data_IF_250917790964
#
_entry.id   IF_250917790964
#
_cell.length_a   1.000
_cell.length_b   1.000
_cell.length_c   1.000
_cell.angle_alpha   90.00
_cell.angle_beta   90.00
_cell.angle_gamma   90.00
#
_symmetry.space_group_name_H-M   'P 1'
#
loop_
_entity.id
_entity.type
_entity.pdbx_description
1 polymer ?
#
# COMPACT_ATOMS: atom_id res chain seq x y z
N UNK A 1 6.83 16.17 -11.94
CA UNK A 1 7.28 17.52 -11.18
C UNK A 1 8.01 18.06 -11.72
N UNK A 2 9.08 18.47 -11.73
CA UNK A 2 10.21 19.52 -11.88
C UNK A 2 10.27 19.82 -13.51
N UNK A 3 9.93 18.83 -14.46
CA UNK A 3 10.41 19.19 -15.82
C UNK A 3 9.37 20.54 -15.99
N UNK A 4 8.75 20.79 -15.68
CA UNK A 4 8.09 21.96 -15.96
C UNK A 4 8.76 23.29 -15.01
N UNK A 5 9.34 23.35 -14.43
CA UNK A 5 10.35 24.16 -13.78
C UNK A 5 9.66 25.27 -12.86
N UNK A 6 8.40 24.76 -12.40
CA UNK A 6 7.78 25.79 -11.57
C UNK A 6 7.94 25.59 -10.17
N UNK A 7 7.49 26.47 -8.91
CA UNK A 7 7.81 26.55 -8.06
C UNK A 7 6.54 25.42 -6.91
N UNK A 8 5.70 25.07 -8.09
CA UNK A 8 4.69 24.39 -7.15
C UNK A 8 4.82 23.05 -7.42
N UNK A 9 5.61 22.46 -8.75
CA UNK A 9 5.73 21.32 -8.82
C UNK A 9 7.33 20.87 -8.38
N UNK A 10 7.89 21.57 -8.22
CA UNK A 10 9.37 21.43 -7.38
C UNK A 10 9.09 21.19 -5.69
N UNK A 11 8.04 21.65 -5.20
CA UNK A 11 8.01 21.80 -3.82
C UNK A 11 6.85 20.71 -3.42
N UNK A 12 6.06 19.93 -4.88
CA UNK A 12 5.37 18.82 -4.18
C UNK A 12 6.30 17.45 -5.06
N UNK A 13 7.51 18.16 -5.65
CA UNK A 13 7.88 17.23 -5.83
C UNK A 13 9.25 16.17 -4.71
N UNK A 14 9.50 17.60 -4.16
CA UNK A 14 10.54 17.31 -2.95
C UNK A 14 9.67 16.65 -1.67
N UNK A 15 8.37 17.06 -1.47
CA UNK A 15 7.42 16.09 -0.22
C UNK A 15 7.35 14.92 -0.38
N UNK A 16 6.52 14.66 -1.97
CA UNK A 16 6.78 13.46 -2.15
C UNK A 16 7.99 12.21 -1.97
N UNK A 17 9.42 12.98 -2.37
CA UNK A 17 9.86 12.23 -2.63
C UNK A 17 10.67 11.85 -0.81
N UNK A 18 9.86 12.88 0.22
CA UNK A 18 10.15 12.92 1.60
C UNK A 18 9.47 11.77 1.71
N UNK A 19 8.05 11.60 1.83
CA UNK A 19 7.13 10.61 2.12
C UNK A 19 7.38 9.06 1.38
N UNK A 20 8.22 9.10 0.16
CA UNK A 20 8.44 7.65 -0.64
C UNK A 20 9.34 7.47 0.34
N UNK A 21 10.80 8.27 0.74
CA UNK A 21 12.32 7.43 1.24
C UNK A 21 11.43 7.10 2.86
N UNK A 22 10.53 7.92 3.31
CA UNK A 22 10.40 7.00 4.83
C UNK A 22 9.20 6.02 4.20
N UNK A 23 8.47 5.45 3.37
CA UNK A 23 7.57 4.72 3.46
C UNK A 23 8.45 3.17 2.58
N UNK A 24 9.12 3.48 1.88
CA UNK A 24 9.53 2.61 1.11
C UNK A 24 10.32 1.68 2.46
N UNK A 25 11.23 1.87 3.63
CA UNK A 25 11.79 0.62 4.49
C UNK A 25 10.75 0.22 5.35
N UNK A 26 9.44 0.88 5.63
CA UNK A 26 8.46 0.12 6.38
C UNK A 26 7.99 -0.74 5.76
N UNK A 27 7.78 -0.77 4.02
CA UNK A 27 6.90 -1.26 3.06
C UNK A 27 8.22 -2.68 3.13
N UNK A 28 9.21 -2.50 3.17
CA UNK A 28 10.46 -3.80 2.99
C UNK A 28 10.40 -4.17 4.36
N UNK A 29 10.42 -3.75 5.12
CA UNK A 29 9.87 -4.72 6.37
C UNK A 29 8.96 -5.36 6.37
N UNK A 30 7.99 -5.21 5.86
CA UNK A 30 6.72 -5.94 6.51
C UNK A 30 6.98 -6.95 5.05
N UNK A 31 7.31 -6.95 3.77
CA UNK A 31 7.45 -7.64 2.74
C UNK A 31 8.49 -8.92 3.06
N UNK A 32 9.37 -8.41 4.31
CA UNK A 32 10.59 -9.40 4.51
C UNK A 32 10.08 -9.86 5.91
N UNK A 33 9.43 -9.90 6.56
CA UNK A 33 8.11 -10.75 7.37
C UNK A 33 8.00 -12.21 6.73
N UNK A 34 7.28 -11.32 5.49
CA UNK A 34 6.47 -12.40 4.66
C UNK A 34 7.36 -13.55 4.38
N UNK A 35 8.53 -12.77 3.39
CA UNK A 35 9.59 -13.64 2.99
C UNK A 35 9.91 -14.57 3.89
N UNK A 36 10.63 -14.18 5.23
CA UNK A 36 11.11 -14.85 6.06
C UNK A 36 10.47 -16.43 6.66
N UNK A 37 8.76 -15.84 6.72
CA UNK A 37 8.40 -16.78 7.37
C UNK A 37 7.86 -18.17 5.96
N UNK A 38 8.04 -17.78 4.86
CA UNK A 38 7.75 -18.34 3.76
C UNK A 38 9.54 -19.21 3.36
N UNK A 39 10.39 -18.64 4.00
CA UNK A 39 11.87 -18.66 3.72
C UNK A 39 12.47 -18.60 2.08
N UNK A 40 11.60 -17.77 1.52
CA UNK A 40 11.61 -17.68 -0.20
C UNK A 40 11.23 -15.90 -0.39
N UNK A 41 11.91 -15.33 -0.93
CA UNK A 41 11.58 -14.41 -1.75
C UNK A 41 10.60 -14.30 -3.31
N UNK A 42 9.99 -15.64 -3.51
CA UNK A 42 8.88 -15.54 -4.33
C UNK A 42 7.86 -15.15 -3.77
N UNK A 43 6.66 -15.02 -4.37
CA UNK A 43 5.86 -14.12 -3.76
C UNK A 43 4.30 -14.96 -3.56
N UNK A 44 4.52 -16.14 -4.97
CA UNK A 44 4.01 -16.84 -5.40
C UNK A 44 4.29 -18.37 -4.41
N UNK A 45 5.67 -18.88 -4.10
CA UNK A 45 6.10 -19.48 -2.91
C UNK A 45 5.58 -18.92 -1.68
N UNK A 46 5.48 -18.16 -1.14
CA UNK A 46 5.20 -16.95 -0.36
C UNK A 46 3.57 -17.40 0.04
N UNK A 47 3.15 -17.08 -1.01
CA UNK A 47 1.59 -17.47 -1.09
C UNK A 47 0.92 -18.48 -0.64
N UNK A 48 1.54 -19.59 -1.14
CA UNK A 48 1.10 -21.09 -1.62
C UNK A 48 1.40 -21.69 0.13
N UNK A 49 2.24 -20.83 0.97
CA UNK A 49 3.20 -21.63 2.26
C UNK A 49 2.17 -20.91 2.98
N UNK A 50 1.28 -19.72 2.90
CA UNK A 50 -0.10 -18.76 3.72
C UNK A 50 -0.91 -19.82 3.27
N UNK A 51 -1.75 -20.31 2.13
CA UNK A 51 -2.82 -21.21 1.92
C UNK A 51 -2.57 -22.60 2.54
N UNK A 52 -1.35 -23.05 2.54
CA UNK A 52 -1.43 -24.43 3.18
C UNK A 52 -1.25 -24.39 4.31
N UNK A 53 -0.70 -23.32 5.36
CA UNK A 53 -0.56 -23.39 6.96
C UNK A 53 -2.05 -22.66 7.66
N UNK A 54 -2.93 -22.29 6.31
CA UNK A 54 -3.95 -21.54 7.11
C UNK A 54 -4.07 -20.47 7.86
N UNK A 55 -5.35 -20.23 7.85
CA UNK A 55 -5.17 -18.75 8.61
C UNK A 55 -5.06 -18.48 9.91
N UNK A 56 -4.02 -19.01 10.58
CA UNK A 56 -3.25 -18.71 11.70
C UNK A 56 -3.32 -17.33 12.01
N UNK A 57 -3.72 -16.96 13.15
CA UNK A 57 -3.46 -15.09 13.36
C UNK A 57 -2.09 -15.24 14.08
N UNK A 58 -1.16 -15.43 12.78
CA UNK A 58 0.59 -14.71 13.84
C UNK A 58 0.49 -13.28 14.03
N UNK A 59 0.87 -12.89 15.05
CA UNK A 59 1.04 -11.44 15.57
C UNK A 59 2.08 -11.15 14.65
N UNK A 60 3.36 -11.62 14.24
CA UNK A 60 4.01 -11.22 13.08
C UNK A 60 3.19 -10.32 11.25
N UNK A 61 2.32 -11.10 11.27
CA UNK A 61 1.47 -10.92 10.13
C UNK A 61 0.57 -9.81 10.22
N UNK A 62 0.07 -9.74 11.72
CA UNK A 62 -1.23 -8.82 12.27
C UNK A 62 -0.29 -7.07 11.83
N UNK A 63 0.83 -7.08 12.58
CA UNK A 63 1.73 -5.67 12.32
C UNK A 63 2.26 -5.56 11.16
N UNK A 64 2.93 -6.82 10.42
CA UNK A 64 3.13 -6.42 8.92
C UNK A 64 1.91 -6.05 7.99
N UNK A 65 0.47 -6.34 8.08
CA UNK A 65 -0.56 -6.05 7.66
C UNK A 65 -0.52 -4.79 7.75
N UNK A 66 -0.60 -4.42 9.52
CA UNK A 66 -0.72 -2.53 9.68
C UNK A 66 -0.16 -1.64 9.29
N UNK A 67 1.20 -2.17 9.18
CA UNK A 67 1.74 -1.21 8.28
C UNK A 67 2.33 -1.17 7.02
N UNK A 68 2.13 -2.00 6.30
CA UNK A 68 1.74 -2.06 5.30
C UNK A 68 0.57 -1.38 4.35
N UNK A 69 -0.38 -1.80 5.07
CA UNK A 69 -1.84 -0.32 4.97
C UNK A 69 -1.61 0.56 4.78
N UNK A 70 -0.38 1.30 5.97
CA UNK A 70 -0.03 2.47 6.83
C UNK A 70 0.98 3.29 5.18
N UNK A 71 0.99 2.40 4.72
CA UNK A 71 2.20 2.55 3.82
C UNK A 71 1.59 2.62 2.33
N UNK A 72 0.69 1.74 2.25
CA UNK A 72 -0.30 2.36 1.02
C UNK A 72 -1.04 2.95 1.01
N UNK A 73 -1.25 3.81 2.12
CA UNK A 73 -2.48 4.78 2.23
C UNK A 73 -1.40 6.13 1.82
N UNK A 74 -0.17 6.22 2.51
CA UNK A 74 0.52 7.04 1.91
C UNK A 74 1.43 6.95 0.70
N UNK A 75 1.82 6.09 0.19
CA UNK A 75 2.18 5.92 -1.65
C UNK A 75 1.26 5.76 -2.47
N UNK A 76 -0.13 5.76 -1.74
CA UNK A 76 -1.24 6.14 -3.01
C UNK A 76 -1.55 7.67 -2.86
N UNK A 77 -1.36 8.33 -1.82
CA UNK A 77 -1.55 9.59 -1.65
C UNK A 77 -2.78 9.94 -1.06
N UNK A 78 -3.22 9.00 -0.70
CA UNK A 78 -4.79 8.84 0.44
C UNK A 78 -4.78 9.63 1.47
N UNK A 79 -5.61 9.80 2.05
CA UNK A 79 -6.56 10.60 3.42
C UNK A 79 -5.57 9.69 4.65
N UNK A 80 -4.83 9.99 5.28
CA UNK A 80 -4.54 11.69 5.69
C UNK A 80 -3.80 11.70 5.53
N UNK A 81 -2.40 11.24 4.28
CA UNK A 81 -1.68 11.78 3.88
C UNK A 81 -1.53 12.60 2.93
N UNK A 82 -2.42 12.53 1.88
CA UNK A 82 -2.90 13.47 0.60
C UNK A 82 -4.02 13.57 0.60
N UNK A 83 -4.63 14.38 -0.09
CA UNK A 83 -6.16 14.54 -0.53
C UNK A 83 -5.85 14.65 -2.32
N UNK A 84 -6.08 14.01 -3.11
CA UNK A 84 -6.38 14.22 -4.30
C UNK A 84 -7.41 15.05 -4.77
N UNK A 85 -8.44 15.26 -3.95
CA UNK A 85 -9.68 16.10 -4.30
C UNK A 85 -9.33 17.56 -4.30
N UNK A 86 -8.35 17.80 -3.31
CA UNK A 86 -7.96 19.06 -2.74
C UNK A 86 -7.00 19.93 -3.89
N UNK A 87 -7.16 21.07 -4.81
CA UNK A 87 -6.61 21.72 -5.57
C UNK A 87 -6.49 22.65 -4.54
N UNK A 88 -5.06 23.55 -4.76
CA UNK A 88 -4.93 24.58 -4.47
C UNK A 88 -4.74 25.12 -3.16
N UNK A 89 -4.40 23.60 -2.12
CA UNK A 89 -3.94 24.14 -0.71
C UNK A 89 -2.57 24.16 -1.19
N UNK A 90 -1.91 24.82 -0.29
CA UNK A 90 -0.39 25.32 -0.17
C UNK A 90 0.38 23.84 0.45
N UNK A 91 -0.40 23.10 1.03
CA UNK A 91 0.42 21.78 1.61
C UNK A 91 0.21 20.31 0.78
N UNK A 92 -0.91 20.90 -0.93
CA UNK A 92 -0.45 19.96 -2.06
C UNK A 92 0.50 19.09 -2.35
N UNK A 93 0.34 17.86 -2.42
CA UNK A 93 1.47 16.95 -2.53
C UNK A 93 1.46 16.44 -4.08
N UNK A 94 0.66 15.60 -4.58
CA UNK A 94 0.90 14.92 -5.53
C UNK A 94 -0.33 15.79 -6.66
N UNK A 95 -1.22 16.52 -6.04
CA UNK A 95 -1.65 17.92 -7.49
C UNK A 95 -1.01 18.85 -7.52
N UNK A 96 0.07 18.86 -6.83
CA UNK A 96 1.23 20.79 -7.04
C UNK A 96 2.29 19.69 -8.45
N UNK A 97 2.37 18.38 -8.39
CA UNK A 97 3.24 17.60 -9.24
C UNK A 97 2.21 17.64 -10.73
N UNK A 98 1.07 17.84 -11.24
CA UNK A 98 0.38 17.62 -12.28
C UNK A 98 -0.57 18.50 -12.42
N UNK A 99 -0.32 19.83 -11.77
CA UNK A 99 -0.99 21.14 -12.55
C UNK A 99 -1.17 21.65 -13.70
N UNK A 100 0.00 21.27 -14.53
CA UNK A 100 0.40 21.65 -15.70
C UNK A 100 0.10 20.73 -16.42
N UNK A 101 -0.44 19.54 -16.46
CA UNK A 101 -0.67 18.44 -17.54
C UNK A 101 -2.11 18.40 -17.69
N UNK A 102 -2.57 18.60 -18.89
CA UNK A 102 -4.01 18.35 -19.58
C UNK A 102 -4.21 16.89 -20.08
N UNK A 103 -5.42 16.80 -20.41
CA UNK A 103 -5.90 15.55 -21.51
C UNK A 103 -5.22 14.68 -21.36
N UNK A 104 -4.58 13.79 -22.39
CA UNK A 104 -3.63 12.48 -22.65
C UNK A 104 -2.99 12.41 -21.92
N UNK A 105 -1.85 13.23 -20.99
CA UNK A 105 -0.54 13.14 -20.16
C UNK A 105 -1.38 13.31 -18.99
N UNK A 106 -2.18 13.78 -18.50
CA UNK A 106 -2.73 14.13 -17.11
C UNK A 106 -3.75 12.61 -17.17
N UNK A 107 -4.41 12.14 -18.26
CA UNK A 107 -4.88 10.98 -18.21
C UNK A 107 -4.42 9.41 -17.60
N UNK A 108 -3.00 9.12 -18.23
CA UNK A 108 -2.00 8.51 -18.21
C UNK A 108 -1.39 8.73 -16.75
N UNK A 109 -1.39 9.80 -16.10
CA UNK A 109 -0.78 9.98 -14.64
C UNK A 109 -1.73 9.26 -14.17
N UNK A 110 -3.04 9.98 -13.65
CA UNK A 110 -4.33 9.51 -13.27
C UNK A 110 -4.56 7.71 -13.39
N UNK A 111 -4.06 7.36 -14.47
CA UNK A 111 -4.32 5.89 -14.28
C UNK A 111 -3.12 5.18 -14.05
N UNK A 112 -1.90 5.85 -13.79
CA UNK A 112 -0.47 5.21 -13.25
C UNK A 112 -1.41 5.11 -11.54
N UNK A 113 -1.69 6.32 -11.21
CA UNK A 113 -2.32 6.46 -9.79
C UNK A 113 -3.50 4.93 -9.27
N UNK A 114 -3.95 4.93 -10.35
CA UNK A 114 -4.92 3.99 -9.68
C UNK A 114 -4.63 2.70 -10.04
N UNK A 115 -3.75 2.36 -10.75
CA UNK A 115 -2.42 1.24 -11.07
C UNK A 115 -1.93 0.70 -9.72
N UNK A 116 -1.44 2.06 -9.21
CA UNK A 116 -0.52 2.08 -7.91
C UNK A 116 -1.64 1.47 -6.68
N UNK A 117 -2.61 2.16 -6.45
CA UNK A 117 -3.75 1.69 -5.38
C UNK A 117 -3.92 0.11 -6.25
N UNK A 118 -4.28 -0.18 -7.13
CA UNK A 118 -4.72 -1.18 -7.33
C UNK A 118 -3.63 -2.66 -7.39
N UNK A 119 -1.99 -2.21 -7.41
CA UNK A 119 -1.07 -3.11 -6.81
C UNK A 119 -0.83 -3.33 -5.35
N UNK A 120 -1.16 -2.11 -4.72
CA UNK A 120 -1.13 -2.75 -3.43
C UNK A 120 -2.18 -2.95 -2.74
N UNK A 121 -3.77 -2.69 -3.13
CA UNK A 121 -4.46 -3.86 -3.01
C UNK A 121 -4.29 -5.42 -3.30
N UNK A 122 -3.96 -5.48 -4.27
CA UNK A 122 -3.80 -7.32 -4.56
C UNK A 122 -2.78 -7.34 -3.88
N UNK A 123 -1.44 -6.76 -3.68
CA UNK A 123 -0.70 -7.31 -3.20
C UNK A 123 -0.69 -7.46 -1.40
N UNK A 124 -1.86 -6.85 -0.59
CA UNK A 124 -2.26 -6.72 0.49
C UNK A 124 -3.19 -7.69 0.44
N UNK A 125 -4.11 -8.03 -0.23
CA UNK A 125 -5.24 -9.15 -0.58
C UNK A 125 -4.95 -10.44 -0.79
N UNK A 126 -3.64 -10.50 -1.38
CA UNK A 126 -2.62 -12.20 -1.97
C UNK A 126 -1.88 -12.48 -0.65
N UNK A 127 -1.33 -11.63 -0.51
CA UNK A 127 -0.55 -11.84 0.84
C UNK A 127 -0.82 -12.59 2.54
N UNK A 128 -1.80 -11.49 2.83
CA UNK A 128 -2.05 -11.94 3.92
C UNK A 128 -3.70 -12.40 4.04
N UNK A 129 -4.25 -12.21 2.53
CA UNK A 129 -5.87 -12.54 2.42
C UNK A 129 -5.96 -13.69 1.58
N UNK A 130 -4.80 -14.72 1.18
CA UNK A 130 -4.95 -15.62 -0.02
C UNK A 130 -6.36 -16.69 -0.20
N UNK A 131 -7.02 -16.65 0.59
CA UNK A 131 -8.24 -17.70 0.29
C UNK A 131 -8.90 -17.24 -1.09
N UNK A 132 -9.23 -18.09 -1.82
CA UNK A 132 -10.03 -18.02 -3.28
C UNK A 132 -8.91 -17.78 -4.49
N UNK A 133 -7.65 -17.82 -4.11
CA UNK A 133 -6.48 -18.33 -5.11
C UNK A 133 -6.67 -19.09 -6.15
N UNK A 134 -7.01 -19.37 -7.48
CA UNK A 134 -6.98 -20.49 -8.51
C UNK A 134 -5.73 -22.10 -8.46
N UNK A 135 -5.91 -22.91 -7.61
CA UNK A 135 -5.30 -23.54 -7.36
C UNK A 135 -4.97 -24.15 -8.29
N UNK A 136 -5.64 -24.57 -9.49
CA UNK A 136 -6.08 -25.03 -10.53
C UNK A 136 -6.61 -24.04 -12.08
N UNK A 137 -5.46 -24.72 -13.28
CA UNK A 137 -5.59 -24.13 -14.48
C UNK A 137 -7.21 -24.40 -15.06
N UNK A 138 -8.18 -24.83 -14.21
CA UNK A 138 -9.68 -24.73 -15.53
C UNK A 138 -10.51 -23.46 -15.27
N UNK A 139 -11.23 -23.32 -16.18
CA UNK A 139 -12.04 -22.38 -16.45
C UNK A 139 -13.26 -21.70 -15.18
N UNK A 140 -13.05 -22.53 -14.27
CA UNK A 140 -14.03 -22.69 -13.08
C UNK A 140 -13.18 -22.24 -12.11
N UNK A 141 -12.37 -22.35 -11.73
CA UNK A 141 -11.00 -22.22 -10.68
C UNK A 141 -10.86 -20.30 -11.26
N UNK A 142 -10.35 -20.09 -12.56
CA UNK A 142 -10.08 -18.93 -12.87
C UNK A 142 -11.01 -17.88 -12.82
N UNK A 143 -12.08 -17.96 -12.94
CA UNK A 143 -13.82 -18.06 -12.58
C UNK A 143 -13.69 -17.02 -11.16
N UNK A 144 -13.66 -18.47 -10.23
CA UNK A 144 -13.74 -18.06 -8.88
C UNK A 144 -12.78 -17.08 -8.32
N UNK A 145 -11.52 -17.41 -8.59
CA UNK A 145 -10.59 -16.81 -8.53
C UNK A 145 -10.46 -15.21 -8.82
N UNK A 146 -11.04 -14.64 -9.72
CA UNK A 146 -11.22 -13.81 -10.58
C UNK A 146 -12.29 -12.64 -9.42
N UNK A 147 -13.37 -13.51 -8.97
CA UNK A 147 -14.35 -13.06 -8.56
C UNK A 147 -13.65 -12.58 -7.00
N UNK A 148 -13.23 -13.50 -6.36
CA UNK A 148 -12.29 -13.41 -5.00
C UNK A 148 -11.60 -12.37 -5.00
N UNK A 149 -10.83 -12.17 -6.04
CA UNK A 149 -9.70 -10.69 -5.61
C UNK A 149 -10.84 -9.39 -5.74
N UNK A 150 -11.93 -9.80 -7.21
CA UNK A 150 -12.72 -8.10 -6.94
C UNK A 150 -13.27 -8.11 -6.21
N UNK A 151 -14.07 -9.31 -5.16
CA UNK A 151 -14.68 -9.12 -3.83
C UNK A 151 -13.55 -8.51 -2.88
N UNK A 152 -12.68 -8.52 -2.54
CA UNK A 152 -11.44 -8.05 -1.99
C UNK A 152 -11.02 -6.74 -2.28
N UNK A 153 -10.81 -6.54 -3.27
CA UNK A 153 -10.32 -5.32 -3.95
C UNK A 153 -11.68 -4.10 -3.53
N UNK A 154 -13.03 -4.77 -3.80
CA UNK A 154 -14.40 -4.08 -3.24
C UNK A 154 -14.33 -3.54 -1.82
N UNK A 155 -13.39 -4.91 -1.07
CA UNK A 155 -13.73 -4.50 0.16
C UNK A 155 -12.44 -3.74 0.75
N UNK A 156 -11.34 -3.81 0.42
CA UNK A 156 -10.38 -2.96 0.70
C UNK A 156 -10.80 -1.17 0.46
N UNK A 157 -11.52 -1.11 -1.28
CA UNK A 157 -11.87 0.10 -1.74
C UNK A 157 -12.79 0.50 -0.45
N UNK A 158 -14.24 0.53 -0.03
CA UNK A 158 -14.86 0.90 0.95
C UNK A 158 -14.09 1.00 2.29
N UNK A 159 -13.19 0.31 2.75
CA UNK A 159 -13.05 0.08 4.05
C UNK A 159 -11.58 1.80 3.95
N UNK A 160 -11.64 1.94 2.86
CA UNK A 160 -10.65 3.31 2.63
C UNK A 160 -11.47 4.29 2.23
N UNK A 161 -12.18 4.25 1.17
CA UNK A 161 -13.72 5.29 1.16
C UNK A 161 -14.40 5.61 2.65
N UNK A 162 -14.59 4.51 3.36
CA UNK A 162 -15.28 4.84 4.83
C UNK A 162 -13.85 5.88 5.59
N UNK A 163 -12.93 5.24 5.78
CA UNK A 163 -11.56 6.03 6.11
C UNK A 163 -11.65 7.26 5.83
N UNK A 164 -11.61 7.74 4.82
CA UNK A 164 -11.03 8.77 4.02
C UNK A 164 -12.21 9.67 4.25
N UNK A 165 -13.95 9.77 4.78
CA UNK A 165 -14.67 10.23 5.15
C UNK A 165 -15.06 10.27 6.67
N UNK A 166 -14.33 9.68 6.93
CA UNK A 166 -14.03 9.94 8.96
C UNK A 166 -12.72 10.55 9.36
N UNK A 167 -11.99 10.34 8.69
CA UNK A 167 -10.49 10.95 8.83
C UNK A 167 -10.09 12.42 7.99
N UNK A 168 -9.67 13.08 8.97
CA UNK A 168 -9.04 14.62 7.78
C UNK A 168 -7.97 14.34 7.94
N UNK A 169 -7.09 15.50 6.53
CA UNK A 169 -5.92 15.27 5.72
C UNK A 169 -4.67 15.87 6.74
N UNK A 170 -3.84 15.34 7.04
CA UNK A 170 -2.90 15.16 8.16
C UNK A 170 -2.42 16.84 8.02
N UNK A 171 -0.91 17.62 8.76
CA UNK A 171 -0.44 18.84 8.80
C UNK A 171 0.84 17.72 8.14
N UNK A 172 1.65 18.06 7.40
CA UNK A 172 2.60 17.56 6.71
C UNK A 172 4.07 17.03 7.35
N UNK A 173 4.54 18.08 8.07
CA UNK A 173 5.08 17.57 9.27
C UNK A 173 4.73 16.50 10.42
N UNK A 174 3.44 16.39 10.62
CA UNK A 174 2.81 15.15 11.06
C UNK A 174 2.74 13.76 10.25
N UNK A 175 3.44 13.34 8.70
CA UNK A 175 3.56 12.34 8.25
C UNK A 175 4.78 11.50 8.60
N UNK A 176 5.78 12.26 8.72
CA UNK A 176 7.20 11.42 9.40
C UNK A 176 6.84 10.73 10.43
N UNK A 177 6.00 11.28 11.41
CA UNK A 177 5.35 10.34 12.57
C UNK A 177 4.71 9.07 12.56
N UNK A 178 3.74 9.47 11.03
CA UNK A 178 2.89 8.26 10.42
C UNK A 178 3.86 7.42 10.18
N UNK A 179 4.83 7.77 8.94
CA UNK A 179 5.44 6.35 8.58
C UNK A 179 6.49 6.06 9.95
N UNK A 180 6.99 6.46 10.47
CA UNK A 180 7.72 6.23 11.51
C UNK A 180 7.08 5.48 12.63
N UNK A 181 5.62 5.20 12.15
CA UNK A 181 4.82 4.21 13.43
C UNK A 181 4.79 2.96 12.44
N UNK A 182 4.46 3.25 11.44
CA UNK A 182 4.16 2.28 10.19
C UNK A 182 5.49 1.39 10.00
N UNK A 183 6.95 2.27 10.41
CA UNK A 183 7.96 1.13 10.02
C UNK A 183 8.22 0.48 11.52
N UNK A 184 7.78 1.41 12.52
CA UNK A 184 7.97 0.20 13.90
C UNK A 184 6.50 -1.15 14.08
N UNK A 185 5.91 -0.49 13.08
CA UNK A 185 4.63 -2.06 13.43
C UNK A 185 5.19 -2.96 12.37
N UNK A 186 5.66 -2.43 11.26
CA UNK A 186 6.62 -3.58 10.23
C UNK A 186 7.49 -4.21 10.87
N UNK A 187 8.49 -3.38 11.62
CA UNK A 187 9.38 -3.85 12.27
C UNK A 187 9.29 -4.99 13.43
N UNK A 188 7.91 -4.64 14.21
CA UNK A 188 7.63 -5.36 15.48
C UNK A 188 7.18 -6.77 14.80
N UNK A 189 6.65 -6.77 13.78
CA UNK A 189 6.40 -7.46 12.53
C UNK A 189 7.51 -9.05 12.83
N UNK A 190 8.44 -8.34 11.85
CA UNK A 190 9.65 -8.86 12.06
C UNK A 190 10.17 -9.79 12.91
N UNK A 191 10.59 -9.02 14.11
CA UNK A 191 10.96 -9.04 15.07
C UNK A 191 10.09 -10.31 16.12
N UNK A 192 8.70 -10.18 16.04
CA UNK A 192 7.63 -11.03 16.69
C UNK A 192 7.65 -12.49 16.05
N UNK A 193 7.91 -12.40 13.87
CA UNK A 193 8.57 -14.02 13.55
C UNK A 193 9.61 -14.63 14.04
N UNK A 194 10.66 -13.84 14.03
CA UNK A 194 11.89 -14.53 14.87
C UNK A 194 11.82 -14.99 16.24
N UNK A 195 11.50 -14.06 16.87
CA UNK A 195 11.06 -14.72 18.49
C UNK A 195 10.03 -15.50 18.82
N UNK A 196 9.11 -15.30 18.16
CA UNK A 196 7.90 -16.74 18.18
C UNK A 196 7.58 -17.24 17.67
N UNK A 197 7.89 -17.24 16.41
CA UNK A 197 7.80 -18.68 15.38
C UNK A 197 8.96 -18.98 14.97
N UNK A 198 10.20 -19.13 14.75
CA UNK A 198 11.42 -19.50 14.96
C UNK A 198 11.66 -20.87 15.69
N UNK A 199 11.52 -20.00 17.00
CA UNK A 199 11.46 -21.43 18.08
C UNK A 199 11.33 -22.65 17.89
#
# INVERSE_FOLDING_TARGET
GMDIGTAFGGMGSSREMTIASLAEPAMLMAVFTLAMSASTTNLSDAIDYVLSNGLVLRPSFLFALAGLLLVAVAECGRIPIDNPATHLELTMVHEAMILEYSGRYLALIEWAGQLRLMLYGVLIANMFLPWGIAENFTPMALAQGAGAIAAKLMGLGVILAVAETLVTKMRLFKIQGFLGFAYMLSLLGMLSHIILEVG
#
